data_IF_495668169713
#
_entry.id   IF_495668169713
#
_cell.length_a   1.000
_cell.length_b   1.000
_cell.length_c   1.000
_cell.angle_alpha   90.00
_cell.angle_beta   90.00
_cell.angle_gamma   90.00
#
_symmetry.space_group_name_H-M   'P 1'
#
loop_
_entity.id
_entity.type
_entity.pdbx_description
1 polymer ?
#
# COMPACT_ATOMS: atom_id res chain seq x y z
N UNK A 1 -19.47 -1.71 -2.87
CA UNK A 1 -18.70 -2.48 -2.38
C UNK A 1 -17.51 -1.04 -1.58
N UNK A 2 -17.66 -1.11 -0.29
CA UNK A 2 -16.76 0.09 0.76
C UNK A 2 -15.28 -0.21 0.81
N UNK A 3 -14.81 0.75 1.02
CA UNK A 3 -13.13 0.43 1.66
C UNK A 3 -13.03 -0.45 2.56
N UNK A 4 -14.15 -0.79 3.94
CA UNK A 4 -13.96 -1.40 4.70
C UNK A 4 -14.21 -3.18 3.91
N UNK A 5 -14.74 -3.55 3.13
CA UNK A 5 -15.10 -4.88 2.99
C UNK A 5 -13.56 -4.97 2.38
N UNK A 6 -12.13 -4.51 1.85
CA UNK A 6 -11.12 -4.79 2.14
C UNK A 6 -10.07 -5.25 3.58
N UNK A 7 -11.12 -4.95 4.81
CA UNK A 7 -10.12 -5.01 5.50
C UNK A 7 -9.22 -6.03 5.88
N UNK A 8 -10.03 -6.88 5.37
CA UNK A 8 -9.50 -9.03 5.87
C UNK A 8 -8.82 -8.87 4.42
N UNK A 9 -8.71 -8.37 3.73
CA UNK A 9 -7.59 -8.79 2.67
C UNK A 9 -6.54 -8.28 2.85
N UNK A 10 -6.40 -7.19 3.32
CA UNK A 10 -5.01 -6.42 3.22
C UNK A 10 -3.54 -6.97 4.15
N UNK A 11 -4.24 -7.31 5.35
CA UNK A 11 -2.87 -8.03 5.96
C UNK A 11 -2.73 -9.72 5.32
N UNK A 12 -3.73 -10.05 4.50
CA UNK A 12 -2.79 -11.46 4.14
C UNK A 12 -2.28 -10.86 2.87
N UNK A 13 -2.92 -10.17 2.22
CA UNK A 13 -2.06 -9.85 0.64
C UNK A 13 -0.55 -8.78 1.03
N UNK A 14 -1.06 -8.02 2.34
CA UNK A 14 0.86 -7.36 2.67
C UNK A 14 1.69 -8.32 2.98
N UNK A 15 1.25 -9.14 3.61
CA UNK A 15 1.95 -10.67 4.31
C UNK A 15 2.29 -11.44 2.80
N UNK A 16 1.67 -11.94 2.29
CA UNK A 16 2.30 -12.66 1.17
C UNK A 16 3.39 -11.62 0.12
N UNK A 17 3.07 -10.38 -0.11
CA UNK A 17 3.88 -9.64 -1.38
C UNK A 17 5.15 -9.38 -0.63
N UNK A 18 4.77 -9.02 0.84
CA UNK A 18 6.34 -8.94 1.72
C UNK A 18 7.01 -9.95 2.02
N UNK A 19 6.87 -10.92 2.05
CA UNK A 19 7.18 -12.76 2.30
C UNK A 19 7.84 -13.21 1.33
N UNK A 20 7.17 -13.28 0.21
CA UNK A 20 7.69 -13.72 -1.35
C UNK A 20 8.84 -12.70 -2.09
N UNK A 21 8.75 -11.57 -1.99
CA UNK A 21 9.07 -10.33 -2.69
C UNK A 21 10.32 -10.18 -1.61
N UNK A 22 10.25 -9.27 -0.38
CA UNK A 22 11.32 -8.73 0.15
C UNK A 22 11.55 -9.31 1.38
N UNK A 23 11.11 -10.36 1.89
CA UNK A 23 11.54 -11.85 2.96
C UNK A 23 11.50 -11.16 4.06
N UNK A 24 10.42 -10.05 3.90
CA UNK A 24 10.49 -9.35 4.87
C UNK A 24 9.29 -10.22 5.73
N UNK A 25 8.76 -10.30 7.58
CA UNK A 25 7.68 -10.95 8.15
C UNK A 25 7.12 -9.64 8.42
N UNK A 26 5.43 -9.38 8.71
CA UNK A 26 4.81 -8.90 9.13
C UNK A 26 4.56 -9.81 10.63
N UNK A 27 4.98 -8.21 11.40
CA UNK A 27 4.69 -8.60 13.14
C UNK A 27 3.24 -8.38 13.78
N UNK A 28 3.03 -7.17 13.06
CA UNK A 28 1.58 -6.71 14.07
C UNK A 28 0.70 -6.15 12.73
N UNK A 29 -0.27 -6.06 12.83
CA UNK A 29 -1.57 -5.22 11.87
C UNK A 29 -2.22 -4.80 12.43
N UNK A 30 -3.02 -3.49 12.57
CA UNK A 30 -3.66 -2.61 13.02
C UNK A 30 -4.27 -1.89 11.83
N UNK A 31 -6.02 -1.90 11.77
CA UNK A 31 -6.88 -0.61 11.05
C UNK A 31 -6.67 0.57 11.43
N UNK A 32 -6.03 1.56 11.07
CA UNK A 32 -6.63 2.92 11.56
C UNK A 32 -7.86 3.87 11.07
N UNK A 33 -8.45 4.73 12.33
CA UNK A 33 -9.42 5.23 11.76
C UNK A 33 -8.52 6.80 11.46
N UNK A 34 -9.43 7.63 10.56
CA UNK A 34 -8.41 8.78 9.51
C UNK A 34 -8.41 9.28 10.76
N UNK A 35 -8.55 9.81 11.40
CA UNK A 35 -8.42 10.86 12.55
C UNK A 35 -7.12 10.16 13.28
N UNK A 36 -6.98 8.88 13.52
CA UNK A 36 -5.37 8.21 13.83
C UNK A 36 -4.64 8.57 12.60
N UNK A 37 -4.78 8.40 11.79
CA UNK A 37 -4.14 8.17 10.41
C UNK A 37 -3.45 9.89 10.53
N UNK A 38 -4.29 10.40 10.69
CA UNK A 38 -4.20 12.17 10.09
C UNK A 38 -3.04 12.88 11.43
N UNK A 39 -2.56 12.53 11.67
CA UNK A 39 -1.56 13.44 13.04
C UNK A 39 -0.27 12.99 12.87
N UNK A 40 0.84 14.16 12.64
CA UNK A 40 1.11 13.31 10.76
C UNK A 40 2.05 12.43 11.10
N UNK A 41 2.17 11.18 9.63
CA UNK A 41 3.67 10.81 9.67
C UNK A 41 4.81 11.65 9.48
N UNK A 42 5.65 11.27 10.04
CA UNK A 42 7.11 12.04 10.19
C UNK A 42 7.16 12.57 8.78
N UNK A 43 8.11 13.52 9.05
CA UNK A 43 8.31 14.73 8.02
C UNK A 43 8.75 14.05 6.95
N UNK A 44 9.63 12.69 6.53
CA UNK A 44 10.44 11.73 5.95
C UNK A 44 9.39 10.58 5.69
N UNK A 45 7.89 11.26 5.18
CA UNK A 45 7.19 9.96 4.24
C UNK A 45 7.36 10.17 3.37
N UNK A 46 8.26 8.82 2.68
CA UNK A 46 8.15 8.28 1.42
C UNK A 46 7.01 7.82 1.00
N UNK A 47 6.51 8.15 -0.60
CA UNK A 47 4.92 6.92 -0.60
C UNK A 47 5.10 7.65 -1.90
N UNK A 48 3.61 6.43 -2.05
CA UNK A 48 3.06 6.09 -3.77
C UNK A 48 2.14 5.89 -3.41
N UNK A 49 1.00 6.34 -4.46
CA UNK A 49 -0.32 6.19 -4.90
C UNK A 49 -0.57 5.60 -6.41
N UNK A 50 -1.65 5.22 -6.77
CA UNK A 50 -2.26 4.64 -7.93
C UNK A 50 -3.75 5.06 -8.32
N UNK A 51 -4.48 4.54 -8.58
CA UNK A 51 -5.65 4.46 -9.13
C UNK A 51 -5.84 2.64 -9.88
N UNK A 52 -7.24 2.24 -9.37
CA UNK A 52 -7.40 1.17 -9.51
C UNK A 52 -9.02 1.10 -10.76
N UNK A 53 -9.11 0.48 -11.42
CA UNK A 53 -10.55 0.66 -12.22
C UNK A 53 -11.06 -1.09 -12.42
N UNK A 54 -11.82 -1.49 -11.96
CA UNK A 54 -12.58 -2.45 -12.49
C UNK A 54 -14.22 -2.36 -12.05
N UNK A 55 -14.51 -3.63 -11.36
CA UNK A 55 -15.94 -3.65 -10.62
C UNK A 55 -16.04 -2.86 -9.90
N UNK A 56 -14.38 -2.91 -9.10
CA UNK A 56 -14.35 -2.06 -7.96
C UNK A 56 -13.71 -0.90 -8.07
N UNK A 57 -13.60 0.39 -8.19
CA UNK A 57 -12.57 1.42 -9.28
C UNK A 57 -12.13 2.23 -7.52
N UNK A 58 -11.39 2.91 -7.82
CA UNK A 58 -10.78 3.51 -6.54
C UNK A 58 -8.60 3.99 -6.46
N UNK A 59 -8.45 4.37 -5.43
CA UNK A 59 -7.32 4.72 -5.24
C UNK A 59 -6.74 4.16 -3.68
N UNK A 60 -5.37 3.81 -4.27
CA UNK A 60 -4.66 3.00 -3.66
C UNK A 60 -3.25 3.54 -3.02
N UNK A 61 -3.00 3.65 -2.13
CA UNK A 61 -1.43 4.14 -2.00
C UNK A 61 -0.83 3.54 -0.77
N UNK A 62 0.72 4.23 -0.19
CA UNK A 62 1.56 3.42 0.60
C UNK A 62 2.44 4.37 0.83
N UNK A 63 2.94 4.37 2.45
CA UNK A 63 3.99 5.44 2.65
C UNK A 63 4.88 4.58 3.62
N UNK A 64 5.92 5.13 4.17
CA UNK A 64 6.97 4.36 5.05
C UNK A 64 7.78 5.17 4.86
N UNK A 65 8.95 5.05 6.14
CA UNK A 65 9.73 6.07 6.16
C UNK A 65 11.01 5.46 5.23
N UNK A 66 12.04 6.79 4.82
CA UNK A 66 13.14 6.14 4.18
C UNK A 66 13.79 5.16 4.66
N UNK A 67 14.43 4.74 5.95
CA UNK A 67 14.90 3.54 6.33
C UNK A 67 13.83 2.59 6.05
N UNK A 68 12.77 2.51 5.84
CA UNK A 68 11.96 0.74 5.80
C UNK A 68 12.16 0.64 3.99
N UNK A 69 11.91 2.08 3.53
CA UNK A 69 12.34 1.83 1.90
C UNK A 69 13.69 1.38 1.55
N UNK A 70 14.76 1.83 2.12
CA UNK A 70 15.54 1.03 1.74
C UNK A 70 16.12 -0.19 2.16
N UNK A 71 15.35 -0.63 3.24
CA UNK A 71 15.91 -1.98 3.85
C UNK A 71 14.86 -2.92 2.90
N UNK A 72 13.59 -2.85 2.59
CA UNK A 72 13.18 -3.31 1.85
C UNK A 72 13.04 -3.21 0.30
N UNK A 73 14.00 -2.36 -0.05
CA UNK A 73 14.63 -2.62 -1.82
C UNK A 73 15.56 -3.15 -1.63
N UNK A 74 16.87 -3.42 -0.28
CA UNK A 74 17.48 -4.24 -0.40
C UNK A 74 17.27 -5.67 -0.09
N UNK A 75 16.37 -5.63 0.23
CA UNK A 75 15.95 -7.13 0.45
C UNK A 75 15.72 -7.48 -0.71
N UNK A 76 14.14 -7.07 -1.51
CA UNK A 76 13.88 -7.49 -2.88
C UNK A 76 14.84 -7.16 -3.82
N UNK A 77 16.06 -6.98 -3.98
CA UNK A 77 17.18 -6.86 -4.88
C UNK A 77 18.48 -8.08 -4.38
N UNK A 78 17.89 -8.71 -2.87
CA UNK A 78 19.04 -9.26 -2.56
C UNK A 78 20.36 -8.82 -2.57
N UNK A 79 20.52 -7.84 -1.89
CA UNK A 79 21.58 -6.43 -1.71
C UNK A 79 21.72 -5.89 -0.66
N UNK A 80 22.95 -5.33 -0.15
CA UNK A 80 23.09 -4.71 1.07
C UNK A 80 22.76 -3.35 0.82
N UNK A 81 22.32 -2.51 2.35
CA UNK A 81 21.88 -0.97 1.88
C UNK A 81 22.73 -0.25 1.52
N UNK A 82 23.51 -0.49 1.60
CA UNK A 82 25.27 0.49 1.03
C UNK A 82 24.91 0.30 -0.73
N UNK A 83 24.70 -0.81 -1.29
CA UNK A 83 24.72 -1.37 -2.32
C UNK A 83 23.75 -1.00 -3.53
N UNK A 84 22.99 -0.32 -2.91
CA UNK A 84 21.69 0.30 -3.37
C UNK A 84 22.12 1.47 -4.47
N UNK A 85 21.66 1.31 -5.33
CA UNK A 85 22.01 2.59 -6.67
C UNK A 85 21.13 3.89 -6.66
N UNK A 86 21.24 4.83 -7.24
CA UNK A 86 20.27 6.10 -7.29
C UNK A 86 19.25 5.50 -8.26
N UNK A 87 17.77 5.77 -7.04
CA UNK A 87 17.26 5.57 -8.10
C UNK A 87 16.19 3.52 -7.43
N UNK A 88 17.19 3.01 -7.18
CA UNK A 88 16.20 1.81 -6.90
C UNK A 88 15.40 1.20 -6.04
N UNK A 89 15.51 2.80 -4.69
CA UNK A 89 14.32 2.68 -3.95
C UNK A 89 12.91 3.53 -4.87
N UNK A 90 13.13 3.95 -5.66
CA UNK A 90 11.97 4.51 -6.23
C UNK A 90 11.37 3.63 -7.05
N UNK A 91 12.12 2.84 -7.75
CA UNK A 91 12.10 1.74 -8.72
C UNK A 91 11.23 0.61 -7.67
N UNK A 92 11.25 0.23 -6.87
CA UNK A 92 11.01 -0.74 -5.80
C UNK A 92 10.00 -0.13 -5.29
N UNK A 93 10.15 0.73 -4.31
CA UNK A 93 8.79 1.16 -3.66
C UNK A 93 7.47 1.35 -4.44
N UNK A 94 7.76 1.75 -5.80
CA UNK A 94 6.58 1.69 -7.07
C UNK A 94 6.47 0.43 -6.99
N UNK A 95 6.88 -0.21 -7.81
CA UNK A 95 6.83 -2.24 -7.70
C UNK A 95 5.75 -2.49 -6.50
N UNK A 96 6.23 -2.50 -5.48
CA UNK A 96 5.63 -2.85 -4.13
C UNK A 96 4.51 -1.90 -3.45
N UNK A 97 4.10 -1.01 -4.17
CA UNK A 97 2.85 -0.30 -4.19
C UNK A 97 1.78 -1.04 -5.13
N UNK A 98 2.30 -1.31 -6.70
CA UNK A 98 1.58 -1.89 -7.78
C UNK A 98 1.46 -3.18 -7.18
N UNK A 99 2.40 -4.33 -6.93
CA UNK A 99 2.10 -5.68 -6.37
C UNK A 99 1.04 -5.77 -5.55
N UNK A 100 1.14 -4.57 -4.24
CA UNK A 100 0.25 -4.78 -2.97
C UNK A 100 -1.07 -4.41 -3.58
N UNK A 101 -1.33 -3.28 -4.36
CA UNK A 101 -2.77 -2.82 -4.76
C UNK A 101 -3.20 -4.43 -5.80
N UNK A 102 -2.77 -4.61 -6.68
CA UNK A 102 -2.95 -5.78 -7.56
C UNK A 102 -3.32 -7.14 -6.85
N UNK A 103 -2.32 -7.35 -5.77
CA UNK A 103 -2.70 -8.57 -4.58
C UNK A 103 -4.18 -8.51 -4.04
N UNK A 104 -4.51 -7.40 -3.49
CA UNK A 104 -5.71 -7.13 -2.59
C UNK A 104 -7.04 -6.86 -3.92
N UNK A 105 -6.68 -6.42 -5.07
CA UNK A 105 -7.27 -5.60 -6.00
C UNK A 105 -7.66 -6.89 -6.57
N UNK A 106 -7.27 -8.07 -6.73
CA UNK A 106 -7.31 -9.67 -7.56
C UNK A 106 -7.89 -10.52 -6.97
N UNK A 107 -8.07 -10.46 -5.44
CA UNK A 107 -9.04 -11.06 -4.56
C UNK A 107 -10.14 -10.86 -4.54
N UNK A 108 -10.85 -9.28 -4.99
CA UNK A 108 -12.11 -8.81 -5.06
C UNK A 108 -12.29 -9.01 -6.89
N UNK A 109 -12.01 -8.86 -8.09
CA UNK A 109 -12.12 -8.49 -9.00
C UNK A 109 -11.29 -9.60 -10.35
N UNK A 110 -10.63 -10.52 -9.91
CA UNK A 110 -9.85 -11.14 -10.57
C UNK A 110 -10.66 -12.01 -11.79
N UNK A 111 -11.83 -12.69 -11.56
CA UNK A 111 -12.50 -12.83 -12.67
C UNK A 111 -12.93 -12.10 -14.04
N UNK A 112 -13.32 -10.50 -13.56
CA UNK A 112 -13.82 -9.53 -14.55
C UNK A 112 -12.58 -8.60 -14.87
N UNK A 113 -11.48 -8.65 -14.79
CA UNK A 113 -10.21 -8.13 -15.20
C UNK A 113 -10.12 -6.85 -14.70
N UNK A 114 -8.87 -6.01 -14.39
CA UNK A 114 -8.58 -5.00 -13.37
C UNK A 114 -7.56 -4.13 -14.38
N UNK A 115 -7.39 -2.76 -14.36
CA UNK A 115 -6.90 -1.67 -14.55
C UNK A 115 -6.02 -0.92 -13.50
N UNK A 116 -4.71 -1.21 -13.77
CA UNK A 116 -3.82 -0.51 -12.42
C UNK A 116 -3.26 1.21 -13.43
N UNK A 117 -3.33 1.96 -12.78
CA UNK A 117 -2.21 2.97 -13.48
C UNK A 117 -0.80 2.79 -12.51
N UNK A 118 0.49 3.31 -13.43
CA UNK A 118 1.32 3.54 -12.64
C UNK A 118 1.68 4.41 -11.50
N UNK A 119 2.46 3.58 -10.56
CA UNK A 119 2.68 4.35 -9.16
C UNK A 119 3.00 5.98 -9.31
N UNK A 120 2.80 6.89 -8.44
CA UNK A 120 3.55 8.02 -8.85
C UNK A 120 3.92 8.39 -7.53
N UNK A 121 5.06 9.10 -6.91
CA UNK A 121 4.72 9.40 -5.53
C UNK A 121 4.07 10.39 -5.10
N UNK A 122 3.62 10.30 -3.47
CA UNK A 122 3.21 11.44 -2.91
C UNK A 122 3.41 12.16 -1.71
N UNK A 123 3.14 13.16 -2.12
CA UNK A 123 3.67 13.73 -0.80
C UNK A 123 2.79 13.53 0.88
N UNK A 124 1.46 13.79 0.82
CA UNK A 124 0.90 13.54 2.04
C UNK A 124 -0.21 12.41 2.21
N UNK A 125 -0.29 11.87 2.72
CA UNK A 125 -2.65 11.03 2.89
C UNK A 125 -3.03 12.16 1.93
N UNK A 126 -3.96 11.60 1.02
CA UNK A 126 -4.94 12.48 0.46
C UNK A 126 -6.05 13.00 1.18
N UNK A 127 -6.61 13.92 1.25
CA UNK A 127 -7.88 14.09 2.02
C UNK A 127 -9.00 13.24 1.22
N UNK A 128 -9.50 12.74 2.44
CA UNK A 128 -10.47 11.86 1.98
C UNK A 128 -11.74 12.08 3.28
N UNK A 129 -12.69 11.45 2.91
CA UNK A 129 -14.08 11.40 3.65
C UNK A 129 -13.99 10.50 4.00
N UNK A 130 -14.09 10.73 5.88
CA UNK A 130 -13.34 9.50 6.55
C UNK A 130 -14.40 7.92 6.26
N UNK A 131 -15.32 8.45 5.76
CA UNK A 131 -16.27 7.07 5.97
C UNK A 131 -16.06 5.94 4.52
N UNK A 132 -15.04 6.67 3.80
CA UNK A 132 -14.88 5.23 2.58
C UNK A 132 -13.45 5.41 2.22
N UNK A 133 -12.73 5.36 3.50
CA UNK A 133 -10.87 5.13 3.51
C UNK A 133 -10.79 4.08 4.60
N UNK A 134 -10.39 2.97 3.64
CA UNK A 134 -9.25 1.98 4.82
C UNK A 134 -8.18 2.23 4.67
N UNK A 135 -6.92 2.38 5.92
CA UNK A 135 -6.12 2.80 6.52
C UNK A 135 -5.50 1.42 7.44
N UNK A 136 -4.75 0.83 6.84
CA UNK A 136 -3.68 -0.12 7.31
C UNK A 136 -2.57 -0.07 7.58
N UNK A 137 -1.68 -0.17 9.19
CA UNK A 137 -0.54 -0.06 9.34
C UNK A 137 -0.40 -1.19 9.58
N UNK A 138 1.15 -2.01 8.83
CA UNK A 138 1.69 -3.03 9.16
C UNK A 138 3.26 -2.94 10.24
N UNK A 139 3.48 -3.35 10.88
CA UNK A 139 4.70 -3.42 11.44
C UNK A 139 5.22 -4.26 11.29
N UNK A 140 6.46 -3.98 10.49
CA UNK A 140 7.60 -5.20 10.14
C UNK A 140 8.99 -5.69 10.78
N UNK A 141 9.75 -6.67 10.24
CA UNK A 141 11.05 -6.57 10.88
C UNK A 141 12.16 -5.47 10.48
N UNK A 142 11.18 -4.89 9.24
CA UNK A 142 12.03 -3.67 8.51
C UNK A 142 11.30 -2.71 8.47
N UNK A 143 10.55 -2.44 9.62
CA UNK A 143 10.18 -1.10 9.92
C UNK A 143 8.85 -1.14 9.80
N UNK A 144 7.52 0.01 9.85
CA UNK A 144 6.34 0.10 9.19
C UNK A 144 6.57 0.75 8.06
N UNK A 145 5.17 0.30 7.61
CA UNK A 145 4.24 0.60 6.19
C UNK A 145 3.02 0.93 6.91
N UNK A 146 2.32 1.92 6.05
CA UNK A 146 1.37 2.29 6.18
C UNK A 146 0.31 2.82 4.80
N UNK A 147 -0.37 2.23 4.61
CA UNK A 147 -2.01 1.79 3.22
C UNK A 147 -2.64 2.44 3.79
N UNK A 148 -3.48 3.20 2.38
CA UNK A 148 -4.72 3.18 2.37
C UNK A 148 -5.53 2.94 1.13
N UNK A 149 -6.73 2.60 1.10
CA UNK A 149 -7.23 2.20 -0.07
C UNK A 149 -8.77 3.10 0.02
N UNK A 150 -9.18 3.84 -0.78
CA UNK A 150 -10.43 4.77 -1.30
C UNK A 150 -11.34 4.20 -2.52
N UNK A 151 -12.08 3.39 -2.31
CA UNK A 151 -13.21 2.77 -2.96
C UNK A 151 -14.11 4.06 -3.66
N UNK A 152 -13.69 4.20 -5.18
CA UNK A 152 -14.87 5.39 -5.71
C UNK A 152 -16.08 5.08 -6.24
N UNK A 153 -17.34 4.94 -6.09
CA UNK A 153 -18.63 4.77 -6.49
C UNK A 153 -19.37 4.63 -6.07
N UNK A 154 -20.82 5.00 -6.29
CA UNK A 154 -21.49 4.55 -5.73
C UNK A 154 -22.38 3.50 -5.33
N UNK A 155 -22.80 3.26 -3.85
CA UNK A 155 -22.88 1.51 -3.95
C UNK A 155 -24.06 1.30 -4.89
N UNK A 156 -24.26 0.59 -5.81
CA UNK A 156 -25.38 0.19 -6.74
C UNK A 156 -26.23 0.06 -5.96
N UNK A 157 -27.46 0.50 -6.51
CA UNK A 157 -29.00 0.85 -5.58
C UNK A 157 -29.53 -0.78 -5.56
N UNK A 158 -29.79 -1.58 -4.58
CA UNK A 158 -29.90 -2.65 -4.63
C UNK A 158 -31.40 -2.80 -4.92
#
# INVERSE_FOLDING_TARGET
MKASDLAGLMPVCCSDVLHSMCFTSLLNTSTLDAHQAGVPPPREDYGFGLRFKGVVSGRFGMHLGMGTARTLTANFLAKEVQQLAAGDVDEIVCELANMLCGSVVSQVDGEHGYVLTPPEPIGTLPDFDEEDVLISRFDTDSGTITTWFVVEGEPCPR
#
